data_IF_948401268425
#
_entry.id   IF_948401268425
#
_cell.length_a   1.000
_cell.length_b   1.000
_cell.length_c   1.000
_cell.angle_alpha   90.00
_cell.angle_beta   90.00
_cell.angle_gamma   90.00
#
_symmetry.space_group_name_H-M   'P 1'
#
loop_
_entity.id
_entity.type
_entity.pdbx_description
1 polymer ?
#
# COMPACT_ATOMS: atom_id res chain seq x y z
N UNK A 1 -11.70 -9.74 -1.25
CA UNK A 1 -10.57 -10.58 -2.26
C UNK A 1 -9.28 -10.36 -1.57
N UNK A 2 -8.56 -11.40 -1.98
CA UNK A 2 -7.19 -11.78 -1.17
C UNK A 2 -6.63 -11.69 -2.30
N UNK A 3 -5.07 -11.19 -2.58
CA UNK A 3 -3.88 -11.74 -2.94
C UNK A 3 -2.62 -12.07 -2.35
N UNK A 4 -1.80 -12.54 -2.50
CA UNK A 4 -0.27 -12.99 -1.82
C UNK A 4 0.78 -12.78 -2.92
N UNK A 5 1.92 -12.42 -2.71
CA UNK A 5 2.84 -12.45 -3.54
C UNK A 5 4.63 -12.84 -2.44
N UNK A 6 5.30 -13.79 -2.94
CA UNK A 6 6.68 -14.20 -2.50
C UNK A 6 7.68 -14.07 -3.03
N UNK A 7 7.67 -13.32 -4.50
CA UNK A 7 9.22 -12.62 -5.26
C UNK A 7 9.36 -11.46 -4.70
N UNK A 8 10.63 -11.29 -4.30
CA UNK A 8 11.81 -10.08 -3.85
C UNK A 8 11.61 -9.40 -5.06
N UNK A 9 11.13 -7.88 -4.77
CA UNK A 9 11.37 -6.77 -5.45
C UNK A 9 12.41 -5.79 -4.91
N UNK A 10 13.05 -4.66 -6.28
CA UNK A 10 13.56 -3.78 -5.25
C UNK A 10 13.88 -2.40 -6.17
N UNK A 11 14.01 -1.54 -5.43
CA UNK A 11 14.09 -0.23 -6.04
C UNK A 11 15.32 0.39 -5.10
N UNK A 12 16.03 1.37 -5.58
CA UNK A 12 17.12 2.35 -5.60
C UNK A 12 16.28 3.69 -5.80
N UNK A 13 15.22 4.52 -6.33
CA UNK A 13 14.78 5.39 -6.43
C UNK A 13 14.10 5.89 -5.12
N UNK A 14 14.31 7.06 -5.07
CA UNK A 14 13.98 8.20 -4.07
C UNK A 14 12.43 8.83 -4.63
N UNK A 15 11.79 8.35 -5.66
CA UNK A 15 10.37 8.69 -5.96
C UNK A 15 9.63 6.96 -5.73
N UNK A 16 8.87 7.03 -5.38
CA UNK A 16 7.70 5.92 -4.82
C UNK A 16 7.92 5.18 -6.58
N UNK A 17 8.24 4.22 -6.44
CA UNK A 17 7.48 3.35 -7.52
C UNK A 17 6.73 2.09 -6.99
N UNK A 18 6.36 1.56 -8.39
CA UNK A 18 5.01 0.72 -8.46
C UNK A 18 5.42 -0.67 -8.15
N UNK A 19 4.82 -1.22 -7.24
CA UNK A 19 5.12 -2.75 -7.09
C UNK A 19 3.83 -3.67 -7.63
N UNK A 20 3.60 -4.13 -8.59
CA UNK A 20 2.32 -4.24 -8.76
C UNK A 20 1.99 -5.94 -9.07
N UNK A 21 3.23 -6.84 -8.77
CA UNK A 21 3.17 -7.78 -8.31
C UNK A 21 2.26 -8.31 -7.25
N UNK A 22 2.23 -7.59 -6.35
CA UNK A 22 1.10 -7.79 -4.98
C UNK A 22 -0.23 -7.10 -5.45
N UNK A 23 -1.34 -6.96 -6.11
CA UNK A 23 -2.41 -6.36 -6.52
C UNK A 23 -3.67 -7.04 -6.44
N UNK A 24 -4.94 -6.23 -5.36
CA UNK A 24 -5.80 -6.54 -4.99
C UNK A 24 -7.03 -5.82 -6.13
N UNK A 25 -7.76 -6.36 -6.44
CA UNK A 25 -8.76 -5.77 -7.39
C UNK A 25 -10.39 -5.82 -6.65
N UNK A 26 -11.09 -4.56 -6.54
CA UNK A 26 -12.87 -5.05 -6.15
C UNK A 26 -13.25 -4.43 -6.77
N UNK A 27 -14.26 -4.55 -7.25
CA UNK A 27 -15.41 -4.07 -7.64
C UNK A 27 -16.83 -3.25 -6.71
N UNK A 28 -16.53 -2.18 -6.34
CA UNK A 28 -17.72 -1.93 -4.93
C UNK A 28 -19.48 -2.15 -5.79
N UNK A 29 -20.45 -2.25 -5.21
CA UNK A 29 -21.45 -2.14 -5.50
C UNK A 29 -22.44 -1.17 -5.25
N UNK A 30 -22.00 0.19 -4.20
CA UNK A 30 -22.33 1.30 -4.87
C UNK A 30 -21.23 2.35 -4.57
N UNK A 31 -21.54 3.80 -4.66
CA UNK A 31 -20.60 4.64 -4.65
C UNK A 31 -20.57 5.13 -3.68
N UNK A 32 -21.21 4.90 -2.39
CA UNK A 32 -21.08 5.11 -1.31
C UNK A 32 -20.65 4.02 -0.23
N UNK A 33 -20.11 2.83 -0.97
CA UNK A 33 -19.32 1.60 -0.26
C UNK A 33 -18.31 2.25 0.14
N UNK A 34 -17.46 2.04 1.21
CA UNK A 34 -16.27 1.69 1.15
C UNK A 34 -15.50 0.69 1.26
N UNK A 35 -13.88 0.92 1.12
CA UNK A 35 -13.13 -0.42 0.70
C UNK A 35 -12.19 0.00 1.76
N UNK A 36 -12.29 -1.70 3.12
CA UNK A 36 -10.95 -1.56 4.08
C UNK A 36 -10.38 -2.16 3.17
N UNK A 37 -9.19 -1.70 3.06
CA UNK A 37 -7.57 -2.51 2.51
C UNK A 37 -6.76 -2.39 4.17
N UNK A 38 -6.08 -4.04 3.22
CA UNK A 38 -5.02 -4.56 4.60
C UNK A 38 -3.74 -5.32 3.89
N UNK A 39 -2.97 -4.47 3.81
CA UNK A 39 -1.86 -4.80 3.37
C UNK A 39 -0.61 -5.11 4.29
N UNK A 40 -0.11 -6.71 4.42
CA UNK A 40 0.82 -7.32 4.97
C UNK A 40 1.98 -7.11 4.18
N UNK A 41 3.01 -6.48 4.33
CA UNK A 41 4.75 -6.58 3.41
C UNK A 41 5.77 -7.22 4.65
N UNK A 42 6.35 -7.81 3.83
CA UNK A 42 7.88 -8.06 4.28
C UNK A 42 8.75 -7.41 3.61
N UNK A 43 9.45 -6.84 3.90
CA UNK A 43 10.73 -5.40 3.76
C UNK A 43 11.82 -5.75 4.34
N UNK A 44 13.20 -5.07 3.81
CA UNK A 44 14.43 -4.69 4.32
C UNK A 44 14.71 -3.66 3.57
N UNK A 45 15.89 -2.68 3.95
CA UNK A 45 16.44 -1.66 3.29
C UNK A 45 18.21 -2.14 4.19
N UNK A 46 19.04 -1.47 3.17
CA UNK A 46 20.82 -1.89 3.46
C UNK A 46 20.70 -0.94 4.81
N UNK A 47 21.83 -1.59 5.51
CA UNK A 47 22.13 -0.88 6.82
C UNK A 47 22.49 0.52 6.64
N UNK A 48 21.90 1.14 8.12
CA UNK A 48 21.98 2.41 7.85
C UNK A 48 21.06 3.54 7.21
N UNK A 49 20.07 2.84 5.98
CA UNK A 49 19.11 4.19 5.39
C UNK A 49 17.54 3.24 5.84
N UNK A 50 16.80 4.33 5.54
CA UNK A 50 15.67 4.02 5.11
C UNK A 50 14.80 4.02 3.92
N UNK A 51 13.57 3.40 4.01
CA UNK A 51 12.35 3.15 3.25
C UNK A 51 11.61 3.63 3.50
N UNK A 52 10.43 4.20 2.96
CA UNK A 52 9.31 4.53 2.50
C UNK A 52 7.89 3.54 2.05
N UNK A 53 6.85 2.80 2.76
CA UNK A 53 6.07 2.15 1.95
C UNK A 53 5.24 2.73 2.48
N UNK A 54 4.13 2.80 1.05
CA UNK A 54 2.93 3.30 1.09
C UNK A 54 2.15 2.52 -0.49
N UNK A 55 0.53 2.76 -0.60
CA UNK A 55 -0.16 1.78 -1.67
C UNK A 55 -0.90 2.81 -2.38
N UNK A 56 -1.25 2.53 -3.93
CA UNK A 56 -2.10 3.12 -4.71
C UNK A 56 -3.41 2.70 -4.65
N UNK A 57 -4.18 3.53 -5.62
CA UNK A 57 -5.47 3.18 -5.89
C UNK A 57 -5.55 3.73 -7.11
N UNK A 58 -5.71 2.42 -7.73
CA UNK A 58 -6.12 3.07 -9.75
C UNK A 58 -7.67 3.01 -10.27
N UNK A 59 -8.77 3.49 -9.91
CA UNK A 59 -10.27 3.11 -10.81
C UNK A 59 -9.38 3.40 -12.23
N UNK A 60 -10.43 1.86 -12.74
CA UNK A 60 -10.31 1.68 -14.02
C UNK A 60 -11.37 2.97 -15.00
N UNK A 61 -10.61 3.45 -15.83
CA UNK A 61 -11.07 5.03 -16.54
C UNK A 61 -10.69 5.67 -15.81
N UNK A 62 -10.21 6.03 -14.64
CA UNK A 62 -10.12 7.34 -14.27
C UNK A 62 -8.51 7.08 -13.46
N UNK A 63 -8.46 7.88 -12.61
CA UNK A 63 -7.03 8.61 -11.80
C UNK A 63 -6.47 7.51 -10.90
N UNK A 64 -5.04 7.20 -11.19
CA UNK A 64 -4.40 6.85 -9.83
C UNK A 64 -3.82 7.98 -8.75
N UNK A 65 -4.29 7.37 -7.50
CA UNK A 65 -3.92 7.87 -6.59
C UNK A 65 -3.35 7.15 -5.53
N UNK A 66 -2.09 7.97 -4.82
CA UNK A 66 -1.04 7.55 -3.82
C UNK A 66 -1.55 8.27 -2.56
N UNK A 67 -2.13 6.91 -1.62
CA UNK A 67 -2.87 7.39 -0.74
C UNK A 67 -2.75 7.76 0.76
N UNK A 68 -1.51 7.25 1.21
CA UNK A 68 -0.88 7.28 2.49
C UNK A 68 0.29 8.60 2.11
N UNK A 69 0.07 9.73 1.33
CA UNK A 69 1.21 10.56 0.97
C UNK A 69 0.83 11.81 2.09
N UNK A 70 1.99 11.70 3.29
CA UNK A 70 2.19 12.37 4.16
C UNK A 70 3.14 13.30 3.94
N UNK A 71 3.86 15.11 3.62
CA UNK A 71 4.44 15.76 3.31
C UNK A 71 4.79 16.33 4.76
N UNK A 72 5.72 16.43 5.31
CA UNK A 72 6.54 16.77 6.43
C UNK A 72 7.95 17.10 5.61
N UNK A 73 7.35 18.58 6.09
CA UNK A 73 8.77 19.61 4.82
C UNK A 73 8.61 19.38 3.31
N UNK A 74 9.21 19.04 2.92
CA UNK A 74 9.90 18.60 1.60
C UNK A 74 9.90 17.17 1.10
N UNK A 75 9.55 16.42 2.30
CA UNK A 75 9.85 14.82 1.55
C UNK A 75 8.85 14.21 1.95
N UNK A 76 7.96 13.68 1.30
CA UNK A 76 6.70 12.90 0.82
C UNK A 76 7.07 11.49 1.33
N UNK A 77 6.33 11.43 2.81
CA UNK A 77 6.28 9.82 3.15
C UNK A 77 4.93 8.90 3.19
N UNK A 78 5.10 7.81 3.21
CA UNK A 78 4.52 7.08 2.80
C UNK A 78 3.36 6.47 4.37
N UNK A 79 3.00 5.30 4.63
CA UNK A 79 2.22 4.78 5.56
C UNK A 79 3.59 3.85 6.30
N UNK A 80 4.31 3.38 5.90
CA UNK A 80 5.27 2.63 6.88
C UNK A 80 6.83 3.71 6.53
N UNK A 81 7.19 3.66 7.63
CA UNK A 81 8.95 4.16 7.87
C UNK A 81 9.47 3.08 7.80
N UNK A 82 10.77 2.81 7.65
CA UNK A 82 11.71 1.53 7.75
C UNK A 82 13.09 1.60 7.97
N UNK A 83 13.38 1.91 9.38
CA UNK A 83 15.29 2.68 9.15
C UNK A 83 15.86 1.08 9.88
N UNK A 84 16.95 0.92 8.95
CA UNK A 84 18.32 -0.13 9.56
C UNK A 84 19.16 0.70 10.42
N UNK A 85 19.75 -0.18 11.20
CA UNK A 85 20.46 0.36 12.00
C UNK A 85 22.20 0.39 11.28
N UNK A 86 22.96 0.70 11.64
CA UNK A 86 24.20 0.45 11.04
C UNK A 86 24.73 -0.54 11.29
N UNK A 87 24.87 -1.80 10.35
CA UNK A 87 25.60 -3.03 10.45
C UNK A 87 24.50 -3.85 10.77
N UNK A 88 23.17 -3.81 10.36
CA UNK A 88 22.24 -4.78 10.50
C UNK A 88 21.19 -4.73 8.85
N UNK A 89 20.83 -5.81 8.87
CA UNK A 89 19.64 -6.21 7.87
C UNK A 89 18.48 -6.15 8.80
N UNK A 90 17.96 -5.29 9.03
CA UNK A 90 16.70 -5.87 9.22
C UNK A 90 15.62 -5.89 8.51
N UNK A 91 14.97 -7.37 8.51
CA UNK A 91 13.61 -7.55 8.10
C UNK A 91 12.80 -7.21 8.77
N UNK A 92 11.93 -6.38 7.90
CA UNK A 92 10.61 -6.07 9.11
C UNK A 92 9.29 -6.52 8.50
N UNK A 93 8.35 -6.86 9.34
CA UNK A 93 6.88 -7.21 8.65
C UNK A 93 6.34 -5.80 9.20
N UNK A 94 5.48 -5.37 8.03
CA UNK A 94 4.97 -4.09 8.18
C UNK A 94 3.51 -4.08 7.83
N UNK A 95 2.38 -3.81 8.42
CA UNK A 95 1.05 -3.65 8.39
C UNK A 95 0.29 -2.66 7.78
N UNK A 96 -0.65 -2.44 7.13
CA UNK A 96 -1.50 -1.10 6.59
C UNK A 96 -2.61 -1.59 6.77
N UNK A 97 -3.32 -0.57 7.61
CA UNK A 97 -4.87 -0.76 7.42
C UNK A 97 -5.33 0.33 7.22
N UNK A 98 -6.37 0.60 5.86
CA UNK A 98 -7.00 2.29 5.60
C UNK A 98 -8.32 1.75 5.22
N UNK A 99 -9.12 2.86 5.71
CA UNK A 99 -11.01 2.71 5.16
C UNK A 99 -10.64 3.66 4.00
N UNK A 100 -10.28 3.25 2.76
CA UNK A 100 -10.73 3.90 1.71
C UNK A 100 -12.49 4.70 1.25
N UNK A 101 -12.83 5.32 0.39
CA UNK A 101 -13.75 5.82 -0.07
C UNK A 101 -13.93 6.19 -1.43
N UNK A 102 -13.66 5.15 -2.07
CA UNK A 102 -13.24 5.63 -3.66
C UNK A 102 -14.42 6.29 -4.37
N UNK A 103 -15.88 6.33 -3.95
CA UNK A 103 -16.65 7.00 -4.46
C UNK A 103 -17.45 6.41 -5.95
N UNK A 104 -17.39 5.44 -6.37
CA UNK A 104 -17.37 4.62 -7.54
C UNK A 104 -17.90 3.28 -7.55
N UNK A 105 -18.36 2.97 -8.39
CA UNK A 105 -18.54 1.46 -8.57
C UNK A 105 -18.18 0.81 -9.98
N UNK A 106 -17.08 1.85 -10.54
CA UNK A 106 -15.90 1.28 -11.22
C UNK A 106 -14.84 0.18 -10.46
N UNK A 107 -14.11 -0.97 -11.35
CA UNK A 107 -13.34 -1.66 -10.72
C UNK A 107 -12.33 -0.95 -10.33
N UNK A 108 -11.35 -1.50 -9.14
CA UNK A 108 -10.36 -0.22 -8.35
C UNK A 108 -9.27 -1.63 -8.33
N UNK A 109 -8.30 -1.01 -8.58
CA UNK A 109 -7.09 -1.73 -8.26
C UNK A 109 -6.30 -1.08 -6.83
N UNK A 110 -5.74 -1.75 -5.97
CA UNK A 110 -4.80 -1.43 -4.88
C UNK A 110 -3.80 -2.20 -5.25
N UNK A 111 -2.37 -1.49 -4.64
CA UNK A 111 -1.31 -2.18 -5.08
C UNK A 111 0.03 -1.25 -3.90
N UNK A 112 1.14 -1.51 -3.29
CA UNK A 112 2.16 -1.53 -2.84
C UNK A 112 2.96 -0.67 -3.66
N UNK A 113 3.59 0.25 -2.90
CA UNK A 113 4.39 1.07 -3.50
C UNK A 113 5.27 1.65 -2.79
N UNK A 114 7.12 1.69 -3.19
CA UNK A 114 7.94 1.84 -2.13
C UNK A 114 9.21 3.12 -2.84
N UNK A 115 10.10 3.53 -1.78
CA UNK A 115 11.29 4.48 -2.17
C UNK A 115 12.10 3.99 -0.91
N UNK A 116 13.28 4.22 -1.38
CA UNK A 116 14.48 4.60 -0.70
C UNK A 116 14.71 5.93 -0.54
N UNK A 117 15.05 6.35 0.80
CA UNK A 117 15.41 7.69 1.11
C UNK A 117 16.46 7.89 0.50
N UNK A 118 17.29 7.57 0.36
CA UNK A 118 19.02 7.65 -0.18
C UNK A 118 19.21 7.02 -1.81
N UNK A 119 19.30 8.03 -2.73
CA UNK A 119 19.55 7.30 -4.21
C UNK A 119 20.88 6.66 -4.16
N UNK A 120 20.42 5.34 -5.07
CA UNK A 120 22.00 4.40 -5.13
C UNK A 120 21.58 3.39 -4.13
N UNK A 121 20.77 3.60 -2.87
CA UNK A 121 20.68 2.63 -1.77
C UNK A 121 19.56 1.42 -1.94
N UNK A 122 19.64 -0.02 -1.97
CA UNK A 122 18.31 -0.68 -2.47
C UNK A 122 17.63 -0.68 -1.22
N UNK A 123 16.60 -0.14 -1.49
CA UNK A 123 15.40 -0.84 -0.43
C UNK A 123 14.37 -2.28 -1.44
N UNK A 124 13.83 -3.37 -0.62
CA UNK A 124 13.28 -4.78 -1.27
C UNK A 124 12.41 -4.56 -0.20
N UNK A 125 11.63 -5.30 -1.14
CA UNK A 125 10.13 -5.90 -0.80
C UNK A 125 9.46 -7.00 -0.97
N UNK A 126 8.63 -7.64 -0.59
CA UNK A 126 8.71 -9.48 -0.67
C UNK A 126 9.51 -10.10 -0.32
N UNK A 127 10.47 -9.79 0.44
CA UNK A 127 12.12 -10.39 0.58
C UNK A 127 11.66 -11.82 1.39
N UNK A 128 12.37 -12.84 1.31
CA UNK A 128 13.04 -14.14 1.25
C UNK A 128 12.08 -15.07 1.39
N UNK A 129 11.08 -14.90 0.48
CA UNK A 129 10.35 -16.42 0.33
C UNK A 129 9.04 -16.17 1.30
N UNK A 130 8.78 -15.22 1.97
CA UNK A 130 7.92 -14.52 3.43
C UNK A 130 6.98 -13.93 2.34
N UNK A 131 5.80 -14.57 3.07
CA UNK A 131 3.94 -14.31 2.53
C UNK A 131 4.37 -12.55 2.61
N UNK A 132 3.55 -11.72 1.46
CA UNK A 132 3.20 -10.48 1.37
C UNK A 132 1.67 -10.75 0.86
N UNK A 133 0.82 -10.00 1.66
CA UNK A 133 -0.80 -10.22 1.18
C UNK A 133 -1.15 -8.97 0.80
N UNK A 134 -2.69 -8.92 0.31
CA UNK A 134 -3.21 -7.97 0.35
C UNK A 134 -4.84 -8.41 0.69
N UNK A 135 -5.58 -7.64 1.41
CA UNK A 135 -7.02 -8.45 1.68
C UNK A 135 -7.69 -7.02 0.97
N UNK A 136 -9.16 -6.77 0.55
CA UNK A 136 -9.57 -5.90 0.32
C UNK A 136 -11.20 -6.28 0.55
N UNK A 137 -11.64 -5.20 1.55
CA UNK A 137 -13.81 -5.96 1.52
C UNK A 137 -14.37 -4.79 1.67
N UNK A 138 -15.29 -5.11 0.94
CA UNK A 138 -16.38 -3.68 0.19
C UNK A 138 -16.88 -3.66 2.03
N UNK A 139 -17.24 -2.70 2.80
CA UNK A 139 -18.09 -2.37 3.63
C UNK A 139 -19.17 -1.59 2.91
N UNK A 140 -20.50 -1.70 3.46
CA UNK A 140 -21.60 -1.31 2.39
C UNK A 140 -22.49 -0.19 3.84
N UNK A 141 -22.45 0.85 3.25
CA UNK A 141 -23.18 1.99 3.79
C UNK A 141 -24.38 1.39 4.37
N UNK A 142 -24.96 0.91 5.50
CA UNK A 142 -26.41 1.20 6.07
C UNK A 142 -26.86 2.16 5.68
N UNK A 143 -28.12 2.30 4.93
CA UNK A 143 -29.22 3.07 5.24
C UNK A 143 -30.04 2.71 6.35
N UNK A 144 -30.13 3.60 6.95
CA UNK A 144 -30.98 3.21 8.21
C UNK A 144 -32.65 3.78 7.11
N UNK A 145 -32.81 3.45 7.07
CA UNK A 145 -34.12 3.77 6.66
C UNK A 145 -35.19 4.32 8.06
N UNK A 146 -34.88 5.82 7.85
CA UNK A 146 -36.10 6.15 8.67
C UNK A 146 -37.59 6.15 7.98
N UNK A 147 -38.04 4.98 8.98
CA UNK A 147 -39.63 4.97 8.68
C UNK A 147 -40.38 5.92 9.83
N UNK A 148 -40.34 7.08 8.81
CA UNK A 148 -41.19 8.16 9.83
C UNK A 148 -42.81 7.68 9.71
N UNK A 149 -43.20 7.83 10.62
CA UNK A 149 -44.38 7.69 11.50
C UNK A 149 -45.05 9.10 10.98
#
# INVERSE_FOLDING_TARGET
>A
VQAYQRGEQTTTSTTFQDFTQLTGTITPTATNSKVLVQIEITSHIAAGYVQFIDFKRNISGGATTQIGTSTDGSATQGFVYNKSLSGDLAYRRSSITWLDSPSTTSQITYYPVMKSETNGQTAYIFNNGNLSTIQLMEILAWFILKTGK
#
